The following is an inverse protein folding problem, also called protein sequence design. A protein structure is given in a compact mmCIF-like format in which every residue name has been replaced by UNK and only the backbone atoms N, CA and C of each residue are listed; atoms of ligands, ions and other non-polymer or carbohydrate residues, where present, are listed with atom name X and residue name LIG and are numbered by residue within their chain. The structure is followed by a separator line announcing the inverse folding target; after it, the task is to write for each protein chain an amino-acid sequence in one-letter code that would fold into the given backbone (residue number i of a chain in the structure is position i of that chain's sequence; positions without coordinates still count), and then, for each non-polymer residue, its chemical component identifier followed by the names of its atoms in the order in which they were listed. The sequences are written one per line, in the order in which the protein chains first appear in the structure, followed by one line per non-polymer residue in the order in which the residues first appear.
data_IF_147016141394
#
_entry.id   IF_147016141394
#
_cell.length_a   1.000
_cell.length_b   1.000
_cell.length_c   1.000
_cell.angle_alpha   90.00
_cell.angle_beta   90.00
_cell.angle_gamma   90.00
#
_symmetry.space_group_name_H-M   'P 1'
#
loop_
_entity.id
_entity.type
_entity.pdbx_description
1 polymer ?
#
# COMPACT_ATOMS: atom_id res chain seq x y z
N UNK A 1 11.59 -18.50 -5.42
CA UNK A 1 10.26 -17.23 -4.85
C UNK A 1 8.98 -18.59 -4.98
N UNK A 2 8.38 -19.05 -3.33
CA UNK A 2 7.26 -19.39 -3.30
C UNK A 2 6.03 -18.64 -3.91
N UNK A 3 4.90 -18.80 -4.88
CA UNK A 3 4.39 -18.17 -5.79
C UNK A 3 3.77 -17.26 -4.52
N UNK A 4 2.80 -18.00 -3.31
CA UNK A 4 2.45 -17.34 -1.95
C UNK A 4 3.04 -15.81 -2.04
N UNK A 5 4.68 -15.56 -2.12
CA UNK A 5 5.45 -14.37 -1.50
C UNK A 5 5.72 -13.62 -2.31
N UNK A 6 5.57 -14.26 -3.96
CA UNK A 6 4.96 -12.98 -5.19
C UNK A 6 4.09 -12.74 -5.38
N UNK A 7 2.60 -13.07 -4.86
CA UNK A 7 1.59 -12.36 -4.81
C UNK A 7 1.51 -11.04 -3.35
N UNK A 8 1.78 -12.08 -2.45
CA UNK A 8 2.22 -10.80 -1.13
C UNK A 8 3.10 -9.59 -1.44
N UNK A 9 4.45 -9.67 -2.31
CA UNK A 9 5.26 -8.80 -2.47
C UNK A 9 4.09 -7.84 -3.42
N UNK A 10 3.24 -8.84 -4.45
CA UNK A 10 2.71 -7.44 -5.43
C UNK A 10 1.31 -6.83 -5.07
N UNK A 11 0.92 -7.51 -3.94
CA UNK A 11 -0.41 -6.37 -3.29
C UNK A 11 0.70 -5.59 -2.08
N UNK A 12 1.33 -5.43 -1.52
CA UNK A 12 1.95 -5.03 -0.68
C UNK A 12 2.44 -3.18 -1.87
N UNK A 13 2.80 -3.36 -2.73
CA UNK A 13 3.44 -2.62 -4.13
C UNK A 13 2.12 -2.34 -4.34
N UNK A 14 1.05 -2.75 -4.96
CA UNK A 14 -0.39 -2.40 -4.92
C UNK A 14 -0.84 -1.24 -3.91
N UNK A 15 -0.91 -1.61 -2.85
CA UNK A 15 -1.54 -1.22 -1.63
C UNK A 15 -0.41 0.37 -1.17
N UNK A 16 0.47 -0.22 -1.55
CA UNK A 16 1.55 1.42 -1.65
C UNK A 16 1.24 2.34 -2.22
N UNK A 17 1.04 2.11 -3.70
CA UNK A 17 0.33 2.90 -4.54
C UNK A 17 -0.58 3.19 -4.39
N UNK A 18 -1.92 2.38 -3.94
CA UNK A 18 -3.42 3.16 -3.53
C UNK A 18 -2.97 4.22 -2.81
N UNK A 19 -2.46 4.03 -1.56
CA UNK A 19 -2.25 5.01 -0.40
C UNK A 19 -2.26 6.38 -1.41
N UNK A 20 -1.37 5.96 -1.97
CA UNK A 20 -0.27 7.67 -2.72
C UNK A 20 -1.13 8.46 -3.75
N UNK A 21 -2.04 7.49 -4.35
CA UNK A 21 -2.87 8.33 -5.04
C UNK A 21 -4.37 8.81 -4.03
N UNK A 22 -4.61 7.83 -3.28
CA UNK A 22 -5.62 8.74 -1.85
C UNK A 22 -5.36 10.26 -1.49
N UNK A 23 -3.50 9.76 -1.02
CA UNK A 23 -3.16 10.85 -0.49
C UNK A 23 -3.10 12.34 -1.60
N UNK A 24 -2.71 11.96 -3.13
CA UNK A 24 -2.87 13.28 -4.23
C UNK A 24 -4.34 13.88 -4.10
N UNK A 25 -5.15 12.71 -3.97
CA UNK A 25 -6.79 12.78 -3.97
C UNK A 25 -7.23 13.99 -3.23
N UNK A 26 -6.78 13.23 -1.65
CA UNK A 26 -6.86 14.31 -0.50
C UNK A 26 -6.18 15.76 -0.44
N UNK A 27 -5.17 15.77 -1.29
CA UNK A 27 -4.76 17.06 -1.39
C UNK A 27 -5.72 17.84 -2.55
N UNK A 28 -6.13 17.53 -3.34
CA UNK A 28 -7.09 18.14 -4.19
C UNK A 28 -7.78 18.49 -3.99
N UNK A 29 -8.65 17.03 -3.30
CA UNK A 29 -10.30 17.41 -2.85
C UNK A 29 -10.53 19.04 -1.65
N UNK A 30 -9.08 18.61 -1.26
CA UNK A 30 -8.78 20.21 -0.29
C UNK A 30 -8.44 20.95 -0.68
N UNK A 31 -8.05 21.57 -1.82
CA UNK A 31 -7.33 22.69 -2.35
C UNK A 31 -8.71 23.16 -3.36
N UNK A 32 -9.83 22.37 -3.46
CA UNK A 32 -11.23 22.58 -4.23
C UNK A 32 -12.11 22.91 -3.17
N UNK A 33 -11.85 22.93 -2.06
CA UNK A 33 -13.05 23.10 -0.93
C UNK A 33 -14.09 22.17 -0.59
N UNK A 34 -13.53 20.64 -0.99
CA UNK A 34 -14.38 19.60 -0.75
C UNK A 34 -13.89 19.14 0.61
N UNK A 35 -13.87 19.61 1.62
CA UNK A 35 -12.97 19.19 2.80
C UNK A 35 -13.55 17.43 3.32
N UNK A 36 -15.11 17.36 3.39
CA UNK A 36 -15.51 15.91 3.99
C UNK A 36 -15.20 14.63 2.89
N UNK A 37 -14.96 15.23 1.51
CA UNK A 37 -14.31 14.07 0.55
C UNK A 37 -12.64 13.99 0.82
N UNK A 38 -11.89 14.89 1.06
CA UNK A 38 -10.22 14.86 1.29
C UNK A 38 -10.81 14.11 2.53
N UNK A 39 -10.57 13.88 3.76
CA UNK A 39 -10.99 13.27 5.15
C UNK A 39 -11.56 11.71 4.48
N UNK A 40 -11.84 11.88 3.83
CA UNK A 40 -12.64 10.13 2.98
C UNK A 40 -11.52 9.52 2.43
N UNK A 41 -10.75 10.52 1.21
CA UNK A 41 -9.48 10.28 1.24
C UNK A 41 -8.34 9.49 1.96
N UNK A 42 -8.20 10.48 2.98
CA UNK A 42 -7.23 10.55 3.82
C UNK A 42 -7.23 8.74 4.52
N UNK A 43 -8.67 9.34 5.09
CA UNK A 43 -9.11 7.78 5.81
C UNK A 43 -9.06 6.41 4.88
N UNK A 44 -8.99 6.39 3.70
CA UNK A 44 -8.81 5.00 2.91
C UNK A 44 -7.29 5.06 2.23
N UNK A 45 -6.14 6.16 2.45
CA UNK A 45 -5.23 6.21 2.49
C UNK A 45 -4.74 5.43 3.13
N UNK A 46 -5.03 5.62 4.58
CA UNK A 46 -4.56 5.11 6.35
C UNK A 46 -5.09 3.55 6.20
N UNK A 47 -5.99 3.43 5.94
CA UNK A 47 -6.26 1.74 5.31
C UNK A 47 -5.38 0.93 4.48
N UNK A 48 -5.44 1.83 3.47
CA UNK A 48 -4.44 0.85 2.92
C UNK A 48 -2.93 0.88 3.08
N UNK A 49 -2.51 1.90 3.85
CA UNK A 49 -1.55 1.52 4.84
C UNK A 49 -1.36 0.53 6.06
N UNK A 50 -2.32 0.05 6.10
CA UNK A 50 -2.70 -0.80 7.62
C UNK A 50 -2.20 -2.21 6.31
N UNK A 51 -3.51 -2.40 5.44
CA UNK A 51 -3.40 -3.69 4.63
C UNK A 51 -1.69 -3.75 3.90
N UNK A 52 -0.80 -2.72 3.07
CA UNK A 52 -0.16 -2.90 3.26
C UNK A 52 1.33 -3.29 4.09
N UNK A 53 0.84 -2.87 5.37
CA UNK A 53 2.05 -2.91 6.61
C UNK A 53 1.44 -4.48 7.02
N UNK A 54 0.58 -5.32 6.92
CA UNK A 54 0.22 -7.20 7.17
C UNK A 54 0.32 -7.28 5.51
N UNK A 55 1.00 -7.08 4.78
CA UNK A 55 1.21 -7.63 3.01
C UNK A 55 2.88 -7.92 3.48
N UNK A 56 3.27 -6.88 4.14
CA UNK A 56 4.77 -6.99 4.31
C UNK A 56 5.09 -7.88 5.27
N UNK A 57 4.77 -7.51 6.41
CA UNK A 57 5.01 -8.65 7.41
C UNK A 57 4.44 -9.83 7.48
N UNK A 58 3.78 -10.37 6.44
CA UNK A 58 3.77 -11.70 6.02
C UNK A 58 5.10 -11.87 5.23
N UNK A 59 5.10 -11.26 3.92
CA UNK A 59 6.50 -11.33 3.11
C UNK A 59 7.23 -11.60 4.10
N UNK A 60 7.69 -10.78 5.42
CA UNK A 60 8.70 -11.22 6.27
C UNK A 60 9.29 -12.62 6.82
N UNK A 61 7.80 -13.25 7.08
CA UNK A 61 7.75 -14.59 7.37
C UNK A 61 7.95 -15.52 6.22
N UNK A 62 8.50 -15.20 4.88
CA UNK A 62 9.27 -16.14 3.51
C UNK A 62 10.27 -15.42 3.95
N UNK A 63 11.17 -14.39 4.60
CA UNK A 63 12.58 -13.62 4.60
C UNK A 63 13.32 -14.60 5.16
N UNK A 64 12.90 -15.61 5.61
CA UNK A 64 14.07 -16.39 6.58
C UNK A 64 14.54 -17.87 5.69
N UNK A 65 13.32 -18.09 4.60
CA UNK A 65 13.67 -19.24 3.14
C UNK A 65 14.31 -18.49 1.65
N UNK A 66 14.64 -17.59 1.86
CA UNK A 66 15.08 -16.91 0.49
C UNK A 66 15.05 -15.43 0.44
N UNK A 67 16.49 -15.03 -0.65
CA UNK A 67 16.64 -13.40 -0.85
C UNK A 67 15.49 -12.72 -1.02
N UNK A 68 15.26 -11.34 -0.73
CA UNK A 68 14.42 -10.66 -1.58
C UNK A 68 14.45 -9.43 -2.53
N UNK A 69 15.70 -9.35 -2.66
CA UNK A 69 16.51 -8.02 -3.25
C UNK A 69 16.36 -8.01 -4.60
N UNK A 70 15.88 -9.50 -5.45
CA UNK A 70 15.96 -8.98 -6.79
C UNK A 70 14.62 -8.60 -7.67
N UNK A 71 13.53 -8.31 -6.71
CA UNK A 71 12.25 -7.67 -7.04
C UNK A 71 12.51 -6.38 -7.68
N UNK A 72 12.61 -6.43 -8.76
CA UNK A 72 12.08 -5.19 -9.91
C UNK A 72 10.46 -5.20 -9.69
N UNK A 73 10.48 -3.35 -9.07
CA UNK A 73 8.80 -2.66 -9.23
C UNK A 73 8.42 -2.00 -11.08
#
# INVERSE_FOLDING_TARGET
MKETAKKLFTAFVGESQARNRYTFFSKIAKKEGYVSISEIFLQTADQEKVHGSWFYKMLQGFKKEEEFDEMKV
#
